data_IF_305480054360
#
_entry.id   IF_305480054360
#
_cell.length_a   1.000
_cell.length_b   1.000
_cell.length_c   1.000
_cell.angle_alpha   90.00
_cell.angle_beta   90.00
_cell.angle_gamma   90.00
#
_symmetry.space_group_name_H-M   'P 1'
#
loop_
_entity.id
_entity.type
_entity.pdbx_description
1 polymer ?
#
# COMPACT_ATOMS: atom_id res chain seq x y z
N UNK A 1 -17.33 14.62 5.15
CA UNK A 1 -16.55 14.34 5.77
C UNK A 1 -16.01 13.07 4.57
N UNK A 2 -15.47 13.23 3.85
CA UNK A 2 -14.90 11.78 3.25
C UNK A 2 -13.95 11.37 3.92
N UNK A 3 -14.34 9.79 4.73
CA UNK A 3 -12.39 9.48 5.14
C UNK A 3 -12.31 8.44 4.02
N UNK A 4 -10.90 8.91 3.83
CA UNK A 4 -9.92 7.68 3.23
C UNK A 4 -10.46 6.18 3.48
N UNK A 5 -10.76 5.75 1.95
CA UNK A 5 -10.94 4.09 2.30
C UNK A 5 -9.68 3.48 2.63
N UNK A 6 -9.91 1.89 2.96
CA UNK A 6 -8.76 1.10 3.70
C UNK A 6 -9.68 0.00 3.84
N UNK A 7 -8.98 -1.10 3.75
CA UNK A 7 -9.49 -2.83 4.24
C UNK A 7 -9.10 -2.68 5.60
N UNK A 8 -10.29 -2.80 6.47
CA UNK A 8 -9.72 -2.73 8.02
C UNK A 8 -9.28 -4.34 8.11
N UNK A 9 -9.57 -5.40 7.36
CA UNK A 9 -8.85 -6.62 7.44
C UNK A 9 -7.79 -6.82 6.81
N UNK A 10 -6.96 -6.03 6.02
CA UNK A 10 -5.50 -6.00 5.74
C UNK A 10 -4.60 -6.24 6.52
N UNK A 11 -3.80 -6.82 6.87
CA UNK A 11 -2.58 -7.33 7.57
C UNK A 11 -1.85 -5.92 7.99
N UNK A 12 -1.66 -5.05 6.86
CA UNK A 12 -1.19 -3.94 7.16
C UNK A 12 -1.91 -2.96 6.25
N UNK A 13 -1.91 -1.65 7.05
CA UNK A 13 -2.55 -0.29 6.05
C UNK A 13 -1.72 0.95 6.85
N UNK A 14 -1.36 1.55 5.43
CA UNK A 14 -0.42 2.75 5.63
C UNK A 14 -0.96 3.70 4.72
N UNK A 15 -1.32 4.94 5.62
CA UNK A 15 -2.05 6.28 5.27
C UNK A 15 -0.62 7.01 5.01
N UNK A 16 -0.67 7.58 3.84
CA UNK A 16 0.56 8.56 3.49
C UNK A 16 0.12 9.83 2.87
N UNK A 17 0.74 10.49 2.89
CA UNK A 17 0.71 12.16 1.97
C UNK A 17 1.78 11.97 0.72
N UNK A 18 0.99 12.33 -0.02
CA UNK A 18 2.39 12.35 -1.58
C UNK A 18 3.41 13.37 -1.34
N UNK A 19 4.46 13.30 -1.51
CA UNK A 19 5.54 14.13 -1.08
C UNK A 19 6.07 14.63 -2.92
N UNK A 20 6.30 13.47 -3.51
CA UNK A 20 6.64 13.45 -4.93
C UNK A 20 6.26 13.10 -5.77
N UNK A 21 5.27 13.01 -7.23
CA UNK A 21 5.47 11.77 -8.59
C UNK A 21 6.25 12.57 -9.67
N UNK A 22 6.96 11.40 -10.04
CA UNK A 22 8.25 11.33 -10.91
C UNK A 22 7.89 10.67 -12.07
N UNK A 23 7.71 11.48 -13.23
CA UNK A 23 7.47 10.73 -14.51
C UNK A 23 8.17 9.44 -15.13
N UNK A 24 8.04 8.37 -15.33
CA UNK A 24 8.20 7.23 -16.08
C UNK A 24 8.13 6.41 -16.55
N UNK A 25 8.10 7.24 -17.69
CA UNK A 25 7.42 6.40 -19.06
C UNK A 25 6.28 6.30 -19.03
N UNK A 26 5.25 5.17 -19.17
CA UNK A 26 3.88 4.86 -18.94
C UNK A 26 3.55 4.53 -17.32
N UNK A 27 4.33 4.47 -16.68
CA UNK A 27 4.25 4.99 -14.98
C UNK A 27 4.59 5.98 -14.29
N UNK A 28 4.27 6.04 -12.91
CA UNK A 28 4.86 7.13 -12.46
C UNK A 28 5.50 6.46 -10.90
N UNK A 29 6.43 6.69 -10.55
CA UNK A 29 6.98 6.30 -9.34
C UNK A 29 6.35 7.55 -8.36
N UNK A 30 5.65 6.94 -7.16
CA UNK A 30 4.96 8.04 -6.22
C UNK A 30 5.64 7.74 -4.89
N UNK A 31 6.12 9.16 -4.64
CA UNK A 31 7.16 8.96 -3.11
C UNK A 31 6.00 9.57 -2.33
N UNK A 32 6.05 9.15 -0.73
CA UNK A 32 5.16 9.27 0.16
C UNK A 32 5.63 9.56 1.49
N UNK A 33 5.30 10.70 2.13
CA UNK A 33 5.43 10.63 3.58
C UNK A 33 4.34 9.49 4.54
N UNK A 34 4.56 8.91 5.21
CA UNK A 34 3.84 7.79 6.03
C UNK A 34 3.27 8.76 7.11
N UNK A 35 2.13 8.74 7.15
CA UNK A 35 1.44 9.69 8.79
C UNK A 35 0.81 8.70 9.67
N UNK A 36 0.51 7.45 9.29
CA UNK A 36 0.19 6.72 10.11
C UNK A 36 0.03 5.29 9.34
N UNK A 37 0.62 3.98 10.11
CA UNK A 37 0.68 2.38 10.20
C UNK A 37 -0.01 1.67 11.15
N UNK A 38 -0.63 1.03 10.58
CA UNK A 38 -1.78 -0.15 11.01
C UNK A 38 -0.91 -1.19 10.91
N UNK A 39 -0.51 -2.60 12.14
CA UNK A 39 -0.63 -4.11 11.52
C UNK A 39 -1.06 -4.39 12.43
N UNK A 40 -1.64 -6.20 11.50
CA UNK A 40 -1.62 -6.73 12.92
C UNK A 40 -0.12 -7.89 13.38
N UNK A 41 -0.57 -8.33 14.43
CA UNK A 41 0.76 -8.86 14.86
C UNK A 41 0.66 -10.88 14.52
N UNK A 42 -0.05 -10.87 13.43
CA UNK A 42 0.53 -12.16 12.37
C UNK A 42 0.76 -11.70 10.75
N UNK A 43 1.37 -13.52 10.71
CA UNK A 43 2.33 -12.98 9.32
C UNK A 43 1.30 -14.13 7.93
N UNK A 44 0.53 -13.49 7.31
CA UNK A 44 -0.49 -14.07 6.47
C UNK A 44 -0.23 -13.26 4.75
N UNK A 45 0.99 -12.57 3.94
CA UNK A 45 0.75 -11.74 3.11
C UNK A 45 0.62 -12.63 1.93
N UNK A 46 -0.50 -11.73 1.44
CA UNK A 46 -0.24 -12.11 0.24
C UNK A 46 0.40 -12.42 -1.14
N UNK A 47 1.52 -13.27 -1.72
CA UNK A 47 1.91 -12.92 -2.41
C UNK A 47 1.90 -13.34 -3.86
N UNK A 48 2.52 -12.56 -4.45
CA UNK A 48 1.87 -12.76 -6.24
C UNK A 48 3.12 -12.40 -6.88
N UNK A 49 3.70 -13.58 -7.43
CA UNK A 49 4.83 -13.48 -8.60
C UNK A 49 4.03 -14.76 -9.67
N UNK A 50 5.45 -14.35 -10.68
CA UNK A 50 4.79 -15.87 -11.66
C UNK A 50 3.88 -15.27 -12.60
N UNK A 51 2.84 -14.59 -12.26
CA UNK A 51 1.53 -14.10 -12.80
C UNK A 51 0.54 -15.03 -12.10
N UNK A 52 0.57 -15.19 -10.98
CA UNK A 52 -0.06 -16.11 -9.64
C UNK A 52 0.04 -15.41 -8.24
N UNK A 53 -0.87 -15.82 -7.65
CA UNK A 53 -0.89 -16.01 -5.84
C UNK A 53 -0.21 -17.08 -5.95
N UNK A 54 0.81 -16.69 -4.36
CA UNK A 54 1.45 -17.66 -3.88
C UNK A 54 0.95 -18.63 -2.97
N UNK A 55 1.20 -19.69 -2.21
CA UNK A 55 0.75 -20.23 -1.11
C UNK A 55 1.76 -20.00 -0.19
#
# INVERSE_FOLDING_TARGET
NSELPFLKEAQSNIFCKIDQIIEYHTHSIVITKVVKAISVNSFNTLMYADGGYLD
#
